data_IF_624610831682
#
_entry.id   IF_624610831682
#
_cell.length_a   1.000
_cell.length_b   1.000
_cell.length_c   1.000
_cell.angle_alpha   90.00
_cell.angle_beta   90.00
_cell.angle_gamma   90.00
#
_symmetry.space_group_name_H-M   'P 1'
#
loop_
_entity.id
_entity.type
_entity.pdbx_description
1 polymer ?
#
# COMPACT_ATOMS: atom_id res chain seq x y z
N UNK A 1 2.70 3.42 13.94
CA UNK A 1 3.31 4.72 14.71
C UNK A 1 3.43 4.14 16.04
N UNK A 2 4.00 3.75 17.43
CA UNK A 2 3.27 3.76 18.59
C UNK A 2 4.28 5.12 19.35
N UNK A 3 2.97 5.18 19.83
CA UNK A 3 3.49 7.30 20.69
C UNK A 3 3.49 6.84 22.51
N UNK A 4 4.54 6.94 22.72
CA UNK A 4 5.06 6.65 24.36
C UNK A 4 4.75 5.41 24.40
N UNK A 5 4.23 4.42 25.86
CA UNK A 5 4.49 3.07 26.07
C UNK A 5 2.84 2.29 25.67
N UNK A 6 2.82 1.62 25.18
CA UNK A 6 1.56 0.59 24.93
C UNK A 6 1.38 0.03 26.44
N UNK A 7 0.45 0.13 26.65
CA UNK A 7 -0.14 -0.71 27.97
C UNK A 7 -1.23 -1.84 27.47
N UNK A 8 -0.50 -2.69 26.52
CA UNK A 8 -1.38 -3.64 26.09
C UNK A 8 -0.58 -5.03 25.75
N UNK A 9 -1.45 -6.30 25.46
CA UNK A 9 -0.75 -6.90 25.41
C UNK A 9 -0.69 -6.96 23.69
N UNK A 10 0.71 -7.39 23.25
CA UNK A 10 1.28 -7.47 21.85
C UNK A 10 1.11 -8.73 21.41
N UNK A 11 0.41 -9.00 20.17
CA UNK A 11 0.76 -10.63 19.60
C UNK A 11 0.76 -10.54 17.88
N UNK A 12 2.32 -10.82 18.11
CA UNK A 12 3.44 -10.70 16.86
C UNK A 12 2.04 -12.44 16.05
N UNK A 13 1.54 -12.51 15.12
CA UNK A 13 0.97 -13.20 14.26
C UNK A 13 2.42 -13.91 13.28
N UNK A 14 2.76 -14.91 13.96
CA UNK A 14 4.20 -16.12 12.93
C UNK A 14 3.17 -17.46 12.62
N UNK A 15 1.54 -17.12 12.41
CA UNK A 15 1.44 -18.08 11.83
C UNK A 15 1.72 -18.50 9.95
N UNK A 16 1.99 -20.10 10.13
CA UNK A 16 2.87 -20.30 9.11
C UNK A 16 2.44 -21.04 7.81
N UNK A 17 2.57 -21.68 6.63
CA UNK A 17 1.79 -22.01 5.37
C UNK A 17 1.39 -21.67 4.31
N UNK A 18 1.64 -22.36 3.25
CA UNK A 18 0.62 -22.39 2.25
C UNK A 18 0.21 -23.58 1.34
N UNK A 19 -1.10 -23.33 1.22
CA UNK A 19 -1.65 -24.85 0.48
C UNK A 19 -2.25 -24.13 -0.97
N UNK A 20 -1.77 -25.04 -1.79
CA UNK A 20 -1.93 -24.33 -3.04
C UNK A 20 -3.07 -26.18 -3.48
N UNK A 21 -4.46 -25.65 -4.28
CA UNK A 21 -5.42 -25.82 -4.96
C UNK A 21 -5.45 -25.74 -6.22
N UNK A 22 -5.23 -26.51 -7.09
CA UNK A 22 -4.93 -26.35 -8.26
C UNK A 22 -6.49 -26.71 -9.39
N UNK A 23 -6.72 -25.48 -9.93
CA UNK A 23 -8.24 -25.08 -10.32
C UNK A 23 -8.05 -25.54 -11.77
N UNK A 24 -7.89 -25.92 -12.95
CA UNK A 24 -7.84 -25.49 -14.27
C UNK A 24 -7.11 -24.46 -14.45
N UNK A 25 -7.17 -23.26 -15.03
CA UNK A 25 -6.79 -22.30 -15.36
C UNK A 25 -6.07 -21.34 -13.98
N UNK A 26 -6.85 -21.69 -13.07
CA UNK A 26 -6.63 -20.77 -11.75
C UNK A 26 -6.22 -21.54 -10.51
N UNK A 27 -5.28 -21.15 -9.57
CA UNK A 27 -4.52 -21.85 -8.49
C UNK A 27 -5.28 -21.14 -7.53
N UNK A 28 -6.36 -21.68 -6.16
CA UNK A 28 -6.41 -21.41 -5.31
C UNK A 28 -4.75 -21.47 -4.66
N UNK A 29 -4.56 -20.50 -3.82
CA UNK A 29 -3.64 -20.71 -2.34
C UNK A 29 -3.90 -19.93 -1.20
N UNK A 30 -4.38 -21.03 -0.42
CA UNK A 30 -4.32 -20.48 1.09
C UNK A 30 -2.91 -20.33 1.76
N UNK A 31 -2.61 -18.60 2.40
CA UNK A 31 -1.71 -18.56 2.87
C UNK A 31 -1.89 -17.82 4.53
N UNK A 32 -0.84 -18.38 5.26
CA UNK A 32 -0.98 -18.17 6.87
C UNK A 32 -0.45 -16.88 7.11
N UNK A 33 -1.22 -16.31 7.37
CA UNK A 33 -1.03 -14.52 8.11
C UNK A 33 0.05 -14.06 8.48
N UNK A 34 1.44 -15.01 8.48
CA UNK A 34 2.62 -14.60 9.43
C UNK A 34 3.32 -14.76 8.63
N UNK A 35 3.11 -15.42 7.07
CA UNK A 35 4.11 -15.49 6.11
C UNK A 35 4.18 -13.91 5.36
N UNK A 36 5.44 -13.55 5.14
CA UNK A 36 6.21 -12.59 4.54
C UNK A 36 5.32 -11.94 3.45
N UNK A 37 4.91 -11.05 3.20
CA UNK A 37 4.55 -10.90 1.68
C UNK A 37 5.00 -11.31 0.49
N UNK A 38 6.19 -10.10 0.52
CA UNK A 38 7.17 -10.43 -0.82
C UNK A 38 7.55 -11.82 -1.15
N UNK A 39 8.02 -12.70 0.37
CA UNK A 39 8.10 -14.14 -0.11
C UNK A 39 7.06 -14.86 -0.89
N UNK A 40 6.00 -14.86 -0.40
CA UNK A 40 5.12 -15.00 -1.12
C UNK A 40 4.32 -14.85 -2.62
N UNK A 41 5.02 -13.49 -3.15
CA UNK A 41 5.02 -13.05 -4.47
C UNK A 41 6.15 -13.89 -4.85
N UNK A 42 7.27 -13.71 -4.23
CA UNK A 42 8.13 -14.42 -5.31
C UNK A 42 7.72 -15.93 -5.35
N UNK A 43 7.29 -17.00 -4.16
CA UNK A 43 6.72 -17.97 -4.65
C UNK A 43 5.85 -18.11 -5.58
N UNK A 44 5.06 -17.03 -5.76
CA UNK A 44 3.23 -17.02 -6.74
C UNK A 44 4.66 -17.11 -8.46
N UNK A 45 5.57 -15.98 -8.56
CA UNK A 45 6.19 -15.55 -9.93
C UNK A 45 6.91 -16.45 -10.38
N UNK A 46 8.10 -17.60 -8.85
CA UNK A 46 8.61 -18.49 -9.43
C UNK A 46 7.63 -19.64 -9.82
N UNK A 47 6.58 -19.93 -9.33
CA UNK A 47 5.31 -20.53 -10.06
C UNK A 47 4.66 -20.80 -11.23
N UNK A 48 5.12 -19.14 -11.70
CA UNK A 48 3.99 -18.90 -13.23
C UNK A 48 2.99 -18.33 -13.12
N UNK A 49 2.88 -18.40 -11.91
CA UNK A 49 1.60 -17.78 -11.52
C UNK A 49 0.97 -16.43 -12.01
N UNK A 50 0.25 -15.51 -12.12
CA UNK A 50 -0.24 -13.84 -12.47
C UNK A 50 -1.26 -13.32 -11.36
N UNK A 51 -0.61 -12.10 -10.96
CA UNK A 51 -1.78 -11.43 -10.15
C UNK A 51 -1.41 -10.62 -9.08
N UNK A 52 -0.41 -10.94 -8.31
CA UNK A 52 0.53 -10.24 -7.60
C UNK A 52 2.11 -9.73 -7.83
N UNK A 53 2.67 -10.02 -8.91
CA UNK A 53 3.67 -9.20 -9.39
C UNK A 53 3.92 -8.21 -9.35
N UNK A 54 3.28 -7.05 -9.83
CA UNK A 54 2.91 -5.62 -9.10
C UNK A 54 3.17 -5.21 -7.87
N UNK A 55 2.89 -6.42 -6.99
CA UNK A 55 3.02 -5.83 -5.35
C UNK A 55 4.52 -6.67 -4.90
N UNK A 56 5.16 -6.64 -5.67
CA UNK A 56 6.95 -7.51 -5.50
C UNK A 56 7.25 -6.03 -4.81
N UNK A 57 8.35 -6.53 -3.20
CA UNK A 57 9.35 -6.08 -2.66
C UNK A 57 8.23 -4.91 -1.48
N UNK A 58 6.85 -5.13 -1.65
CA UNK A 58 6.08 -4.43 -0.21
C UNK A 58 6.50 -5.21 1.20
N UNK A 59 6.57 -4.38 2.00
CA UNK A 59 7.58 -5.10 3.22
C UNK A 59 6.13 -5.32 4.10
N UNK A 60 6.30 -6.66 5.07
CA UNK A 60 4.92 -6.79 5.96
C UNK A 60 4.95 -8.23 6.06
N UNK A 61 3.33 -8.26 6.00
CA UNK A 61 3.22 -9.92 6.34
C UNK A 61 1.52 -10.17 5.64
N UNK A 62 1.59 -11.33 4.91
CA UNK A 62 0.22 -11.77 3.85
C UNK A 62 -1.12 -11.38 4.91
N UNK A 63 -1.05 -11.52 5.94
CA UNK A 63 -2.22 -11.19 7.05
C UNK A 63 -2.54 -9.37 7.17
N UNK A 64 -1.38 -8.72 6.94
CA UNK A 64 -1.66 -7.35 7.04
C UNK A 64 -1.86 -6.67 5.70
N UNK A 65 -2.12 -7.35 4.44
CA UNK A 65 -1.88 -7.22 3.18
C UNK A 65 -3.70 -7.13 3.07
N UNK A 66 -4.49 -7.37 3.48
CA UNK A 66 -5.81 -7.22 3.25
C UNK A 66 -6.27 -5.59 4.29
N UNK A 67 -5.86 -5.63 5.32
CA UNK A 67 -6.49 -4.80 5.95
C UNK A 67 -6.25 -3.33 5.45
N UNK A 68 -5.43 -2.73 4.72
CA UNK A 68 -5.17 -1.75 4.01
C UNK A 68 -5.50 -1.48 2.20
N UNK A 69 -5.92 -2.73 1.76
CA UNK A 69 -6.03 -3.09 0.60
C UNK A 69 -4.79 -2.70 0.19
N UNK A 70 -3.77 -3.71 -0.01
CA UNK A 70 -1.96 -3.01 0.01
C UNK A 70 -2.23 -3.23 -1.68
N UNK A 71 -1.44 -1.82 -2.49
CA UNK A 71 -1.84 -2.10 -4.02
C UNK A 71 -0.76 -1.35 -4.49
N UNK A 72 0.08 -1.31 -5.17
CA UNK A 72 1.27 -0.63 -5.74
C UNK A 72 1.54 -1.21 -7.68
N UNK A 73 1.89 -0.18 -8.20
CA UNK A 73 2.19 -0.50 -9.56
C UNK A 73 0.90 -0.60 -10.55
N UNK A 74 -0.05 -0.15 -10.21
CA UNK A 74 -1.77 -0.27 -11.00
C UNK A 74 -2.58 -1.29 -10.62
N UNK A 75 -1.94 -2.55 -9.78
CA UNK A 75 -2.61 -3.54 -8.86
C UNK A 75 -3.27 -2.98 -7.41
N UNK A 76 -4.09 -3.90 -6.74
CA UNK A 76 -4.23 -3.60 -5.62
C UNK A 76 -4.79 -5.40 -5.13
N UNK A 77 -4.49 -5.66 -3.93
CA UNK A 77 -4.54 -7.14 -3.56
C UNK A 77 -5.91 -7.20 -3.95
N UNK A 78 -7.09 -6.82 -3.24
CA UNK A 78 -8.20 -6.98 -3.14
C UNK A 78 -8.53 -7.54 -5.24
N UNK A 79 -7.80 -7.53 -5.68
CA UNK A 79 -8.04 -8.43 -7.26
C UNK A 79 -7.89 -9.64 -7.60
N UNK A 80 -7.11 -10.19 -6.31
CA UNK A 80 -6.91 -11.32 -6.16
C UNK A 80 -7.57 -12.23 -5.22
N UNK A 81 -7.73 -11.73 -4.06
CA UNK A 81 -8.47 -12.49 -3.00
C UNK A 81 -9.56 -12.68 -3.25
N UNK A 82 -9.66 -14.18 -2.90
CA UNK A 82 -10.94 -15.03 -2.87
C UNK A 82 -11.64 -14.62 -1.40
N UNK A 83 -11.07 -15.29 -0.72
CA UNK A 83 -11.50 -15.03 0.81
C UNK A 83 -10.43 -14.72 1.94
N UNK A 84 -10.57 -14.36 3.03
CA UNK A 84 -10.38 -14.20 4.31
C UNK A 84 -10.31 -15.15 5.25
N UNK A 85 -9.83 -15.68 6.05
CA UNK A 85 -10.39 -16.18 7.37
C UNK A 85 -9.67 -15.20 8.32
N UNK A 86 -10.75 -14.77 9.43
CA UNK A 86 -10.56 -14.11 10.63
C UNK A 86 -10.94 -14.86 11.61
N UNK A 87 -10.06 -14.86 12.58
CA UNK A 87 -10.42 -14.88 13.94
C UNK A 87 -11.25 -13.45 14.18
N UNK A 88 -12.38 -14.07 14.82
CA UNK A 88 -13.53 -13.30 15.47
C UNK A 88 -13.05 -13.30 17.22
N UNK A 89 -12.70 -12.24 17.65
CA UNK A 89 -12.68 -12.03 19.12
C UNK A 89 -14.28 -12.06 20.08
N UNK A 90 -15.29 -11.39 19.33
CA UNK A 90 -16.26 -11.22 20.33
C UNK A 90 -17.01 -13.02 20.06
N UNK A 91 -16.88 -13.37 18.79
CA UNK A 91 -17.33 -14.91 18.70
C UNK A 91 -16.51 -16.37 19.21
N UNK A 92 -15.14 -15.75 19.45
CA UNK A 92 -13.75 -16.56 19.92
C UNK A 92 -13.85 -17.99 18.68
N UNK A 93 -14.30 -17.29 17.56
CA UNK A 93 -14.30 -18.80 16.61
C UNK A 93 -13.58 -17.98 15.24
N UNK A 94 -13.23 -19.16 14.28
CA UNK A 94 -12.92 -18.59 12.81
C UNK A 94 -14.13 -18.51 12.29
N UNK A 95 -13.90 -18.06 11.22
CA UNK A 95 -15.05 -17.25 9.81
C UNK A 95 -14.35 -17.13 9.03
N UNK A 96 -14.84 -17.05 7.55
CA UNK A 96 -14.27 -17.26 6.05
C UNK A 96 -15.43 -15.76 6.06
N UNK A 97 -14.42 -14.61 5.61
CA UNK A 97 -15.22 -13.61 4.92
C UNK A 97 -14.64 -12.98 3.46
N UNK A 98 -16.02 -13.08 2.35
CA UNK A 98 -15.59 -13.40 1.09
C UNK A 98 -15.37 -12.16 0.58
N UNK A 99 -14.51 -11.54 -0.81
CA UNK A 99 -14.12 -10.67 -1.06
C UNK A 99 -15.54 -9.37 -1.30
N UNK A 100 -16.39 -9.66 -1.19
CA UNK A 100 -17.68 -8.94 -0.47
C UNK A 100 -17.54 -8.40 0.57
N UNK A 101 -17.63 -9.28 1.35
CA UNK A 101 -17.44 -8.76 2.64
C UNK A 101 -16.85 -8.07 3.37
N UNK A 102 -15.37 -8.15 2.70
CA UNK A 102 -14.24 -7.72 3.19
C UNK A 102 -14.15 -5.83 2.88
N UNK A 103 -15.15 -5.38 2.00
CA UNK A 103 -15.76 -3.98 1.60
C UNK A 103 -14.05 -3.52 0.51
N UNK A 104 -13.10 -4.12 0.45
CA UNK A 104 -12.47 -3.40 0.01
C UNK A 104 -12.23 -1.85 -1.16
N UNK A 105 -11.57 -1.05 -0.42
CA UNK A 105 -11.35 -0.10 -1.05
C UNK A 105 -9.99 1.05 -1.14
N UNK A 106 -9.59 2.14 -2.08
CA UNK A 106 -8.63 2.68 -1.70
C UNK A 106 -8.14 2.81 -0.30
N UNK A 107 -6.86 2.18 -0.27
CA UNK A 107 -6.16 2.28 1.23
C UNK A 107 -7.17 1.73 2.36
N UNK A 108 -8.33 1.31 2.32
CA UNK A 108 -9.20 0.66 3.41
C UNK A 108 -9.82 -0.71 2.93
N UNK A 109 -10.45 -1.33 4.12
CA UNK A 109 -11.49 -2.43 3.62
C UNK A 109 -12.46 -2.75 5.09
N UNK A 110 -13.18 -3.15 5.18
CA UNK A 110 -13.97 -3.39 6.40
C UNK A 110 -12.78 -3.74 7.82
N UNK A 111 -12.31 -4.14 8.02
CA UNK A 111 -10.74 -4.18 9.10
C UNK A 111 -10.35 -2.36 9.48
N UNK A 112 -10.60 -1.51 8.78
CA UNK A 112 -9.93 -0.38 8.91
C UNK A 112 -11.35 0.29 9.92
N UNK A 113 -13.04 -0.32 9.44
CA UNK A 113 -14.05 -0.10 10.59
C UNK A 113 -14.58 -0.32 11.88
N UNK A 114 -15.21 0.45 12.58
CA UNK A 114 -15.50 -0.44 14.20
C UNK A 114 -15.94 -1.65 13.94
N UNK A 115 -16.40 -1.88 12.69
CA UNK A 115 -16.99 -3.51 12.60
C UNK A 115 -15.61 -4.90 12.74
N UNK A 116 -14.95 -4.29 11.71
CA UNK A 116 -13.56 -5.01 11.63
C UNK A 116 -12.52 -5.02 12.98
N UNK A 117 -12.84 -4.35 13.71
CA UNK A 117 -11.68 -4.28 14.60
C UNK A 117 -11.13 -5.61 15.92
N UNK A 118 -12.63 -6.18 15.91
CA UNK A 118 -12.15 -7.67 16.40
C UNK A 118 -12.22 -8.65 15.40
N UNK A 119 -11.93 -8.50 14.57
CA UNK A 119 -11.51 -9.15 13.29
C UNK A 119 -10.19 -9.82 13.01
N UNK A 120 -9.04 -10.71 13.69
CA UNK A 120 -8.20 -10.94 13.43
C UNK A 120 -7.90 -11.59 12.47
N UNK A 121 -7.26 -11.16 11.14
CA UNK A 121 -6.79 -12.06 9.93
C UNK A 121 -5.76 -13.18 10.50
N UNK A 122 -5.82 -14.47 10.15
CA UNK A 122 -5.46 -15.79 10.42
C UNK A 122 -4.87 -16.49 8.99
N UNK A 123 -5.37 -16.56 7.74
CA UNK A 123 -5.51 -16.75 6.36
C UNK A 123 -5.95 -16.09 5.97
N UNK A 124 -5.21 -15.94 4.45
CA UNK A 124 -5.91 -15.41 3.69
C UNK A 124 -5.71 -16.44 2.20
N UNK A 125 -6.97 -16.44 1.28
CA UNK A 125 -6.81 -17.21 0.08
C UNK A 125 -6.78 -16.39 -1.28
N UNK A 126 -6.09 -16.54 -1.74
CA UNK A 126 -6.05 -15.45 -3.44
C UNK A 126 -6.19 -17.30 -4.41
N UNK A 127 -6.69 -16.19 -5.88
CA UNK A 127 -6.87 -16.75 -7.01
C UNK A 127 -6.32 -16.56 -7.62
N UNK A 128 -5.11 -17.13 -7.91
CA UNK A 128 -4.48 -16.98 -9.28
C UNK A 128 -4.34 -17.20 -10.93
N UNK A 129 -4.17 -16.73 -11.65
CA UNK A 129 -3.74 -16.94 -13.01
C UNK A 129 -2.86 -17.80 -13.62
N UNK A 130 -3.11 -18.97 -14.35
CA UNK A 130 -1.74 -19.63 -15.11
C UNK A 130 -1.59 -19.08 -16.15
N UNK A 131 -2.38 -18.20 -16.71
CA UNK A 131 -1.74 -17.42 -18.18
C UNK A 131 -2.61 -16.40 -17.91
N UNK A 132 -1.88 -15.31 -18.41
CA UNK A 132 -2.14 -13.96 -18.13
C UNK A 132 -1.29 -12.67 -19.09
N UNK A 133 -1.87 -11.38 -18.98
CA UNK A 133 -0.53 -10.71 -19.47
C UNK A 133 -0.12 -9.91 -18.54
N UNK A 134 1.14 -9.28 -18.07
CA UNK A 134 1.59 -8.50 -16.84
C UNK A 134 0.75 -6.81 -16.94
N UNK A 135 0.55 -6.63 -15.99
CA UNK A 135 0.43 -5.14 -15.71
C UNK A 135 1.57 -4.26 -15.57
N UNK A 136 1.78 -3.70 -16.96
CA UNK A 136 2.77 -2.36 -17.04
C UNK A 136 2.32 -1.11 -17.10
N UNK A 137 0.78 -0.93 -16.94
CA UNK A 137 0.43 0.20 -17.31
C UNK A 137 0.96 1.57 -16.49
N UNK A 138 1.52 1.14 -15.78
CA UNK A 138 1.98 1.98 -14.76
C UNK A 138 3.32 3.04 -14.79
N UNK A 139 3.24 4.16 -14.80
CA UNK A 139 4.25 5.13 -15.66
C UNK A 139 5.51 4.89 -15.45
N UNK A 140 5.99 4.34 -14.68
CA UNK A 140 7.41 4.04 -14.37
C UNK A 140 7.86 2.69 -14.73
N UNK A 141 6.52 1.74 -14.90
CA UNK A 141 6.85 0.37 -15.92
C UNK A 141 7.11 0.58 -17.14
N UNK A 142 5.63 1.47 -17.52
CA UNK A 142 5.62 1.71 -19.02
C UNK A 142 7.46 2.28 -19.60
N UNK A 143 7.20 3.52 -18.56
CA UNK A 143 8.92 3.89 -18.99
C UNK A 143 10.25 2.66 -18.96
N UNK A 144 9.93 2.14 -18.36
CA UNK A 144 11.12 1.28 -18.21
C UNK A 144 10.98 -0.35 -19.59
N UNK A 145 10.20 0.11 -19.64
CA UNK A 145 9.79 -1.41 -20.62
C UNK A 145 9.45 -1.00 -22.14
N UNK A 146 9.64 0.39 -22.34
CA UNK A 146 9.71 1.20 -23.70
C UNK A 146 8.26 0.68 -24.34
N UNK A 147 8.66 -0.23 -25.76
CA UNK A 147 7.63 -0.76 -26.71
C UNK A 147 7.57 -1.58 -26.41
N UNK A 148 7.99 -2.40 -25.14
CA UNK A 148 8.01 -3.92 -25.24
C UNK A 148 6.20 -4.11 -24.89
N UNK A 149 5.64 -4.89 -25.71
CA UNK A 149 4.38 -5.66 -25.69
C UNK A 149 3.92 -6.43 -24.00
N UNK A 150 3.36 -6.09 -23.53
CA UNK A 150 3.13 -6.75 -21.97
C UNK A 150 2.97 -8.34 -21.96
N UNK A 151 2.60 -9.12 -22.99
CA UNK A 151 2.50 -10.24 -22.93
C UNK A 151 4.18 -10.87 -23.77
N UNK A 152 4.64 -10.51 -23.92
CA UNK A 152 6.21 -10.46 -24.29
C UNK A 152 7.20 -10.30 -23.05
N UNK A 153 6.99 -10.32 -22.05
CA UNK A 153 7.41 -10.26 -20.26
C UNK A 153 6.93 -11.45 -19.70
N UNK A 154 7.76 -11.83 -19.47
CA UNK A 154 7.73 -12.75 -18.11
C UNK A 154 7.33 -12.47 -17.01
N UNK A 155 6.78 -12.85 -15.68
CA UNK A 155 6.57 -12.04 -14.47
C UNK A 155 7.64 -11.94 -13.64
N UNK A 156 8.65 -12.82 -13.96
CA UNK A 156 10.24 -12.47 -13.20
C UNK A 156 11.11 -11.16 -13.67
N UNK A 157 10.57 -10.85 -15.06
CA UNK A 157 10.79 -9.31 -15.41
C UNK A 157 10.47 -8.41 -14.99
N UNK A 158 8.98 -8.52 -14.78
CA UNK A 158 8.03 -7.37 -14.29
C UNK A 158 8.22 -7.60 -13.04
N UNK A 159 8.46 -8.27 -11.96
CA UNK A 159 8.93 -8.56 -10.71
C UNK A 159 10.43 -7.50 -10.29
N UNK A 160 11.30 -8.04 -11.50
CA UNK A 160 13.09 -7.38 -11.22
C UNK A 160 12.47 -5.49 -11.58
N UNK A 161 11.48 -5.11 -12.70
CA UNK A 161 11.46 -3.96 -12.39
C UNK A 161 10.90 -3.63 -11.84
N UNK A 162 9.60 -3.87 -10.95
CA UNK A 162 8.98 -3.18 -9.93
C UNK A 162 9.79 -3.55 -8.79
N UNK A 163 10.62 -4.15 -8.33
CA UNK A 163 11.54 -4.20 -7.40
C UNK A 163 13.12 -3.03 -7.48
N UNK A 164 13.29 -2.56 -8.77
CA UNK A 164 14.17 -1.75 -9.14
C UNK A 164 13.60 -0.53 -9.00
N UNK A 165 12.70 -0.10 -9.37
CA UNK A 165 11.76 0.97 -9.12
C UNK A 165 11.39 0.95 -7.72
N UNK A 166 11.34 0.65 -7.30
CA UNK A 166 11.26 0.83 -5.44
C UNK A 166 12.38 1.07 -5.37
N UNK A 167 13.05 0.73 -5.25
CA UNK A 167 15.08 0.42 -4.96
C UNK A 167 15.02 2.21 -5.52
N UNK A 168 14.39 2.71 -6.24
CA UNK A 168 14.94 4.01 -6.88
C UNK A 168 14.43 4.94 -5.67
N UNK A 169 12.75 4.70 -5.42
CA UNK A 169 11.77 5.77 -5.09
C UNK A 169 12.20 5.57 -3.29
N UNK A 170 12.40 4.28 -2.99
CA UNK A 170 11.84 4.16 -1.24
C UNK A 170 13.49 4.21 -0.72
N UNK A 171 13.86 4.97 0.53
CA UNK A 171 14.79 4.57 1.22
C UNK A 171 14.87 3.11 1.87
N UNK A 172 16.40 2.82 1.58
CA UNK A 172 16.78 1.22 2.09
C UNK A 172 16.36 1.56 3.70
N UNK A 173 15.81 0.00 3.99
CA UNK A 173 15.48 -0.19 6.13
C UNK A 173 16.57 -0.56 6.42
N UNK A 174 17.50 -0.52 6.55
CA UNK A 174 18.77 -0.67 7.11
C UNK A 174 19.30 0.55 7.56
N UNK A 175 18.85 1.67 6.59
CA UNK A 175 19.42 2.60 7.18
C UNK A 175 18.62 3.63 7.30
N UNK A 176 16.83 3.81 7.57
CA UNK A 176 16.10 4.51 7.72
C UNK A 176 15.09 4.01 8.81
N UNK A 177 14.97 4.88 9.83
CA UNK A 177 12.85 4.24 10.53
C UNK A 177 12.30 4.71 9.31
N UNK A 178 11.18 4.20 8.98
CA UNK A 178 9.71 4.42 7.78
C UNK A 178 8.92 3.70 7.49
N UNK A 179 8.05 3.78 7.80
CA UNK A 179 6.33 3.13 7.52
C UNK A 179 6.17 3.02 6.21
N UNK A 180 6.87 3.56 5.35
CA UNK A 180 6.76 4.15 4.02
C UNK A 180 6.08 5.15 3.44
N UNK A 181 4.67 5.11 2.75
CA UNK A 181 4.22 6.80 2.12
C UNK A 181 3.41 6.65 3.74
N UNK A 182 3.48 7.95 4.56
CA UNK A 182 2.89 8.57 5.16
C UNK A 182 1.62 9.07 5.72
N UNK A 183 1.78 9.28 4.07
CA UNK A 183 0.03 10.32 3.73
C UNK A 183 -0.79 9.15 2.77
N UNK A 184 -1.87 9.16 2.52
CA UNK A 184 -2.71 8.83 1.34
C UNK A 184 -2.36 9.68 0.17
N UNK A 185 -3.19 9.43 -1.21
CA UNK A 185 -3.64 10.27 -1.95
C UNK A 185 -4.62 10.80 -1.85
N UNK A 186 -5.15 12.09 -1.45
CA UNK A 186 -6.43 12.76 -1.39
C UNK A 186 -6.92 12.50 -2.44
N UNK A 187 -8.52 12.28 -2.30
CA UNK A 187 -9.30 12.24 -3.20
C UNK A 187 -10.76 13.21 -2.88
N UNK A 188 -10.78 14.25 -3.97
CA UNK A 188 -11.35 15.48 -3.36
C UNK A 188 -12.95 15.74 -4.84
N UNK A 189 -13.84 16.33 -4.26
CA UNK A 189 -14.95 16.69 -5.77
C UNK A 189 -13.81 16.79 -6.35
N UNK A 190 -15.04 17.13 -7.60
CA UNK A 190 -14.24 17.94 -9.14
C UNK A 190 -14.26 19.17 -9.44
N UNK A 191 -15.23 19.67 -8.45
CA UNK A 191 -15.48 21.19 -8.42
C UNK A 191 -13.29 21.90 -7.59
N UNK A 192 -13.10 21.18 -6.38
CA UNK A 192 -11.96 21.33 -5.98
C UNK A 192 -10.90 20.68 -6.85
N UNK A 193 -11.57 19.61 -7.60
CA UNK A 193 -10.30 19.62 -8.80
C UNK A 193 -10.07 20.58 -9.88
N UNK A 194 -10.80 21.03 -10.34
CA UNK A 194 -10.84 21.96 -11.60
C UNK A 194 -10.13 23.15 -10.94
N UNK A 195 -10.65 23.65 -10.03
CA UNK A 195 -9.91 24.58 -9.19
C UNK A 195 -8.34 24.94 -8.65
N UNK A 196 -7.83 23.09 -9.01
CA UNK A 196 -6.76 23.49 -8.58
C UNK A 196 -5.99 22.76 -9.44
N UNK A 197 -6.46 22.18 -11.18
CA UNK A 197 -5.74 21.82 -12.24
C UNK A 197 -6.23 23.38 -13.03
N UNK A 198 -7.09 24.30 -12.39
CA UNK A 198 -6.65 25.56 -13.63
C UNK A 198 -5.10 26.38 -12.72
N UNK A 199 -5.13 25.99 -11.66
CA UNK A 199 -3.83 26.75 -10.83
C UNK A 199 -2.72 25.54 -10.64
N UNK A 200 -2.92 24.61 -11.47
CA UNK A 200 -1.71 23.83 -11.16
C UNK A 200 -2.05 22.75 -12.64
N UNK A 201 -1.70 22.78 -13.83
CA UNK A 201 -2.32 22.07 -14.65
C UNK A 201 -1.35 21.17 -15.33
N UNK A 202 -0.17 21.19 -14.42
CA UNK A 202 0.57 19.47 -14.51
C UNK A 202 0.66 18.53 -13.61
N UNK A 203 -0.84 18.59 -12.85
CA UNK A 203 -1.14 18.06 -11.41
C UNK A 203 -2.07 16.87 -11.97
N UNK A 204 -1.18 15.38 -11.56
CA UNK A 204 -1.36 14.67 -11.82
C UNK A 204 -3.40 14.06 -11.19
N UNK A 205 -3.93 14.02 -11.67
CA UNK A 205 -5.20 13.52 -11.32
C UNK A 205 -5.74 12.39 -12.23
N UNK A 206 -6.78 11.22 -11.19
CA UNK A 206 -7.25 10.46 -11.67
C UNK A 206 -8.15 9.87 -11.31
N UNK A 207 -9.74 10.19 -12.12
CA UNK A 207 -11.16 9.84 -11.40
C UNK A 207 -11.20 8.57 -10.64
N UNK A 208 -12.08 8.30 -10.00
CA UNK A 208 -12.52 7.09 -9.32
C UNK A 208 -13.50 6.24 -9.96
N UNK A 209 -14.11 5.18 -9.49
CA UNK A 209 -15.29 4.85 -10.20
C UNK A 209 -16.24 5.41 -9.19
N UNK A 210 -16.52 5.14 -7.84
CA UNK A 210 -16.70 5.36 -6.57
C UNK A 210 -17.08 6.72 -6.55
N UNK A 211 -16.52 7.78 -7.12
CA UNK A 211 -17.14 9.69 -7.03
C UNK A 211 -15.75 10.17 -6.45
N UNK A 212 -16.00 11.46 -7.46
CA UNK A 212 -14.25 12.17 -7.23
C UNK A 212 -13.03 12.19 -7.62
N UNK A 213 -11.72 12.49 -7.57
CA UNK A 213 -10.84 12.45 -8.25
C UNK A 213 -9.63 12.38 -6.95
N UNK A 214 -9.40 11.57 -7.44
CA UNK A 214 -7.36 10.90 -6.91
C UNK A 214 -6.41 11.63 -7.13
N UNK A 215 -5.16 12.88 -6.29
CA UNK A 215 -4.27 14.12 -6.95
C UNK A 215 -3.39 12.73 -6.74
N UNK A 216 -2.07 13.39 -6.99
CA UNK A 216 -0.76 12.72 -6.72
C UNK A 216 -0.22 13.97 -5.74
N UNK A 217 -0.78 13.16 -4.19
CA UNK A 217 -0.04 13.87 -3.01
C UNK A 217 1.64 14.22 -3.56
N UNK A 218 1.97 12.98 -3.72
CA UNK A 218 4.00 13.51 -3.96
C UNK A 218 3.79 14.15 -4.85
N UNK A 219 3.35 14.81 -5.94
CA UNK A 219 3.40 15.75 -6.94
C UNK A 219 3.37 17.22 -5.79
N UNK A 220 2.03 17.57 -5.27
CA UNK A 220 1.57 18.13 -4.55
C UNK A 220 2.73 18.64 -3.13
N UNK A 221 3.45 17.75 -2.52
CA UNK A 221 4.72 17.92 -1.79
C UNK A 221 5.65 18.42 -2.54
N UNK A 222 5.49 17.89 -3.98
CA UNK A 222 7.08 18.66 -4.36
C UNK A 222 7.13 19.86 -5.37
N UNK A 223 6.43 19.63 -5.66
CA UNK A 223 6.02 20.62 -7.44
C UNK A 223 5.11 22.22 -6.68
N UNK A 224 3.99 21.53 -5.59
CA UNK A 224 3.30 23.08 -5.60
C UNK A 224 4.09 23.14 -4.13
N UNK A 225 4.38 22.56 -3.52
CA UNK A 225 5.34 22.90 -2.11
C UNK A 225 6.56 22.83 -1.62
N UNK A 226 7.58 22.46 -2.85
CA UNK A 226 8.86 22.35 -2.59
C UNK A 226 9.21 21.59 -1.79
N UNK A 227 8.77 20.25 -0.86
CA UNK A 227 9.02 20.10 0.19
C UNK A 227 10.11 18.89 0.01
N UNK A 228 10.00 18.62 -1.21
CA UNK A 228 11.07 17.15 -1.35
C UNK A 228 12.44 17.35 -0.79
N UNK A 229 12.74 16.37 0.36
CA UNK A 229 13.74 16.10 1.24
C UNK A 229 13.52 17.36 2.21
N UNK A 230 12.58 17.75 2.50
CA UNK A 230 12.04 18.54 3.32
C UNK A 230 12.28 17.81 5.07
N UNK A 231 13.49 18.63 6.09
CA UNK A 231 13.83 17.97 7.17
C UNK A 231 13.87 18.76 8.24
N UNK A 232 13.12 18.44 9.16
CA UNK A 232 13.34 19.08 10.59
C UNK A 232 14.31 17.78 11.66
N UNK A 233 15.29 18.45 12.25
CA UNK A 233 15.43 17.42 13.25
C UNK A 233 15.72 16.19 12.50
N UNK A 234 15.35 15.12 13.32
CA UNK A 234 15.78 13.59 12.76
C UNK A 234 14.23 13.19 11.89
N UNK A 235 13.93 14.16 11.70
CA UNK A 235 12.28 13.67 10.30
C UNK A 235 12.27 14.73 9.06
N UNK A 236 12.17 14.09 8.39
CA UNK A 236 12.10 14.85 7.37
C UNK A 236 10.94 14.11 5.83
N UNK A 237 10.97 14.57 4.90
CA UNK A 237 10.11 14.16 3.77
C UNK A 237 11.80 13.20 2.64
N UNK A 238 11.61 12.09 2.12
CA UNK A 238 12.51 11.59 1.63
C UNK A 238 12.73 12.02 0.30
N UNK A 239 13.97 12.09 -0.15
CA UNK A 239 14.40 12.87 -1.56
C UNK A 239 13.54 12.22 -2.56
N UNK A 240 13.36 11.21 -2.78
CA UNK A 240 13.41 10.51 -3.76
C UNK A 240 11.83 10.26 -4.02
N UNK A 241 11.56 10.48 -2.89
CA UNK A 241 9.38 10.26 -2.53
C UNK A 241 9.04 11.15 -1.59
N UNK A 242 8.40 12.09 -1.42
CA UNK A 242 7.92 13.27 -0.57
C UNK A 242 6.75 12.95 0.45
N UNK A 243 6.02 11.56 -0.15
CA UNK A 243 4.96 11.08 0.43
C UNK A 243 5.76 9.90 1.47
N UNK A 244 6.89 9.54 1.49
CA UNK A 244 7.74 8.88 2.77
C UNK A 244 8.33 10.02 3.89
N UNK A 245 7.99 9.59 4.63
CA UNK A 245 8.79 10.20 5.98
C UNK A 245 9.57 9.20 6.56
N UNK A 246 10.68 9.84 6.75
CA UNK A 246 11.68 9.11 7.60
C UNK A 246 12.61 9.64 8.51
N UNK A 247 12.55 8.68 9.30
CA UNK A 247 13.39 9.11 10.56
C UNK A 247 15.25 8.59 10.17
N UNK A 248 16.02 9.67 10.38
CA UNK A 248 17.16 9.50 10.33
C UNK A 248 18.26 9.45 11.53
N UNK A 249 17.49 9.16 12.88
CA UNK A 249 18.46 8.25 14.00
C UNK A 249 17.61 9.21 14.68
N UNK A 250 17.23 8.71 15.56
CA UNK A 250 16.76 8.99 17.08
C UNK A 250 15.29 9.92 17.29
N UNK A 251 14.43 9.97 16.44
CA UNK A 251 13.82 10.86 16.31
C UNK A 251 12.37 9.70 17.19
N UNK A 252 11.76 10.52 17.61
CA UNK A 252 11.03 9.83 18.77
C UNK A 252 9.09 10.28 18.39
N UNK A 253 8.15 9.18 18.63
CA UNK A 253 7.24 9.50 17.77
C UNK A 253 6.03 10.69 17.81
N UNK A 254 6.46 11.46 18.87
CA UNK A 254 5.80 13.00 18.67
C UNK A 254 6.92 13.71 17.96
N UNK A 255 7.85 13.64 17.49
CA UNK A 255 8.18 14.73 16.78
C UNK A 255 7.83 14.36 15.19
N UNK A 256 7.57 12.88 15.05
CA UNK A 256 6.72 12.27 13.77
C UNK A 256 5.72 12.55 13.46
N UNK A 257 4.84 13.12 14.70
CA UNK A 257 3.60 13.37 14.71
C UNK A 257 3.50 14.46 14.65
N UNK A 258 4.53 15.59 15.19
CA UNK A 258 4.26 17.24 15.03
C UNK A 258 4.74 17.47 13.10
N UNK A 259 6.13 16.74 13.17
CA UNK A 259 6.24 16.84 11.83
C UNK A 259 4.93 16.73 10.68
N UNK A 260 4.57 15.16 10.65
CA UNK A 260 3.55 14.80 10.25
C UNK A 260 2.02 16.09 9.88
N UNK A 261 2.06 16.59 11.52
CA UNK A 261 1.38 17.59 11.28
C UNK A 261 1.33 18.79 10.43
N UNK A 262 2.47 19.31 10.54
CA UNK A 262 2.79 20.13 9.76
C UNK A 262 2.96 20.30 8.20
N UNK A 263 3.33 19.15 7.83
CA UNK A 263 3.00 18.94 6.56
C UNK A 263 1.31 18.90 6.04
N UNK A 264 0.59 18.38 6.66
CA UNK A 264 -0.90 18.29 6.77
C UNK A 264 -1.29 20.13 7.28
N UNK A 265 -0.70 20.63 8.10
CA UNK A 265 -1.09 22.40 7.73
C UNK A 265 -0.78 22.87 6.79
N UNK A 266 0.65 22.39 6.24
CA UNK A 266 1.33 23.08 4.68
C UNK A 266 0.12 22.71 3.98
N UNK A 267 -0.31 21.50 3.41
CA UNK A 267 -1.04 20.68 2.59
C UNK A 267 -2.45 22.55 2.21
N UNK A 268 -3.08 22.26 3.71
CA UNK A 268 -4.52 22.84 3.74
C UNK A 268 -4.04 24.21 3.62
N UNK A 269 -3.20 25.24 3.88
CA UNK A 269 -2.94 26.34 3.72
C UNK A 269 -2.54 27.12 2.16
N UNK A 270 -1.70 25.81 1.78
CA UNK A 270 -1.21 26.29 0.82
C UNK A 270 -2.07 25.55 -0.92
N UNK A 271 -2.74 25.21 -0.38
CA UNK A 271 -3.60 24.18 -1.60
C UNK A 271 -4.99 24.08 -1.49
N UNK A 272 -5.28 23.88 0.00
CA UNK A 272 -6.77 24.47 0.32
C UNK A 272 -7.39 22.70 0.28
N UNK A 273 -6.85 21.91 0.90
CA UNK A 273 -7.22 19.95 0.65
C UNK A 273 -6.73 19.72 1.88
N UNK A 274 -7.29 18.53 2.68
CA UNK A 274 -7.00 18.21 3.86
C UNK A 274 -6.28 16.74 2.85
N UNK A 275 -5.29 16.09 3.87
CA UNK A 275 -4.61 15.06 4.11
C UNK A 275 -4.35 14.30 5.01
N UNK A 276 -5.07 12.49 5.09
CA UNK A 276 -4.98 11.90 5.76
C UNK A 276 -3.84 10.86 5.79
N UNK A 277 -3.42 10.21 7.03
CA UNK A 277 -2.45 9.28 7.05
C UNK A 277 -2.87 8.08 6.36
N UNK A 278 -1.78 7.59 6.03
CA UNK A 278 -1.79 5.75 5.85
C UNK A 278 -1.51 5.12 6.73
N UNK A 279 -0.28 5.95 7.45
CA UNK A 279 -0.18 4.84 9.04
C UNK A 279 -1.07 5.05 10.36
N UNK A 280 -0.97 3.69 10.63
CA UNK A 280 -1.85 3.62 11.81
C UNK A 280 -1.11 4.05 13.11
N UNK A 281 -1.65 4.77 14.11
CA UNK A 281 -1.10 5.48 15.21
C UNK A 281 -1.67 4.32 16.35
N UNK A 282 -0.79 3.98 16.78
CA UNK A 282 -1.16 3.05 18.46
C UNK A 282 -0.46 4.01 19.75
N UNK A 283 -1.73 4.05 20.21
CA UNK A 283 -1.66 5.12 21.37
C UNK A 283 -2.41 4.37 23.00
#
# INVERSE_FOLDING_TARGET
>A
MLVGEFDGLLIKLNLCGMEWSDRGETVLVKVASGEGWDAFVEETVTRGLYGVENLSGIPGTVGAAPIQNIGAYGAEVKDVIHAVDVFDTGEMRVRTLTRSECRFGYRTSIFKTSEGKGLIVVAVTFLLAKTGTPNISYKDLTRRFGTRSPSSLSLGEVRRAVLAVRREKFPPLDGYGTAGSFFKNPIVTREVYERLAAAHPTLPAFPIPEGGVKLSLAWILDKALGLKGFRKGAVGLYEKQPLVLVNFGGATAAEVESFAKEIAERVREKIGIEIEWEVEKLS
#
